data_IF_745219162900
#
_entry.id   IF_745219162900
#
_cell.length_a   1.000
_cell.length_b   1.000
_cell.length_c   1.000
_cell.angle_alpha   90.00
_cell.angle_beta   90.00
_cell.angle_gamma   90.00
#
_symmetry.space_group_name_H-M   'P 1'
#
loop_
_entity.id
_entity.type
_entity.pdbx_description
1 polymer ?
#
# COMPACT_ATOMS: atom_id res chain seq x y z
N UNK A 1 20.23 -11.37 2.47
CA UNK A 1 19.00 -11.59 1.60
C UNK A 1 18.11 -10.03 1.71
N UNK A 2 18.03 -9.76 1.07
CA UNK A 2 17.51 -8.84 1.46
C UNK A 2 15.45 -8.53 1.36
N UNK A 3 15.09 -7.56 1.50
CA UNK A 3 13.92 -7.34 2.10
C UNK A 3 12.82 -7.19 1.24
N UNK A 4 13.37 -7.25 -0.27
CA UNK A 4 13.11 -7.49 -1.64
C UNK A 4 12.55 -8.72 -2.15
N UNK A 5 13.40 -9.98 -1.54
CA UNK A 5 13.07 -10.94 -1.99
C UNK A 5 11.57 -11.45 -1.24
N UNK A 6 11.51 -11.22 0.53
CA UNK A 6 10.81 -11.77 1.15
C UNK A 6 9.63 -10.57 0.98
N UNK A 7 9.44 -9.26 0.52
CA UNK A 7 8.54 -8.82 -0.12
C UNK A 7 7.97 -9.08 -1.21
N UNK A 8 8.51 -9.50 -2.20
CA UNK A 8 8.30 -9.94 -3.48
C UNK A 8 7.14 -11.18 -3.68
N UNK A 9 7.86 -12.22 -2.23
CA UNK A 9 6.84 -13.33 -2.06
C UNK A 9 5.38 -12.88 -1.39
N UNK A 10 5.27 -11.91 -0.59
CA UNK A 10 4.39 -12.04 -0.32
C UNK A 10 3.48 -10.95 -0.56
N UNK A 11 3.76 -10.18 -1.92
CA UNK A 11 2.94 -9.59 -2.66
C UNK A 11 2.69 -10.17 -4.34
N UNK A 12 3.01 -11.57 -4.05
CA UNK A 12 2.72 -12.58 -5.13
C UNK A 12 1.44 -12.35 -5.88
N UNK A 13 0.45 -12.34 -4.97
CA UNK A 13 -1.17 -12.35 -5.41
C UNK A 13 -1.62 -10.87 -6.38
N UNK A 14 -0.91 -9.78 -6.04
CA UNK A 14 -0.83 -8.29 -6.53
C UNK A 14 -0.29 -8.52 -8.05
N UNK A 15 1.31 -9.05 -7.87
CA UNK A 15 2.04 -9.36 -8.89
C UNK A 15 1.41 -10.19 -9.88
N UNK A 16 0.48 -11.24 -9.28
CA UNK A 16 0.01 -12.03 -11.28
C UNK A 16 -1.32 -11.67 -11.19
N UNK A 17 -1.74 -10.37 -11.01
CA UNK A 17 -2.75 -9.86 -11.41
C UNK A 17 -2.45 -9.32 -13.44
N UNK A 18 -3.68 -9.79 -13.95
CA UNK A 18 -3.69 -9.18 -15.03
C UNK A 18 -3.31 -7.42 -15.55
N UNK A 19 -2.64 -7.63 -16.29
CA UNK A 19 -2.57 -5.41 -16.18
C UNK A 19 -3.64 -4.78 -16.37
N UNK A 20 -4.94 -5.35 -16.64
CA UNK A 20 -6.28 -4.82 -16.39
C UNK A 20 -7.12 -4.97 -14.96
N UNK A 21 -6.69 -5.42 -14.63
CA UNK A 21 -7.36 -5.94 -13.05
C UNK A 21 -6.43 -5.21 -11.79
N UNK A 22 -5.01 -5.38 -12.69
CA UNK A 22 -4.23 -4.44 -11.64
C UNK A 22 -4.37 -2.83 -11.64
N UNK A 23 -4.39 -2.52 -12.53
CA UNK A 23 -4.93 -1.25 -13.01
C UNK A 23 -6.30 -1.00 -12.06
N UNK A 24 -6.99 -1.77 -12.03
CA UNK A 24 -8.68 -1.43 -11.28
C UNK A 24 -7.99 -1.73 -10.06
N UNK A 25 -7.17 -2.74 -9.21
CA UNK A 25 -6.64 -2.88 -7.80
C UNK A 25 -5.92 -1.74 -7.48
N UNK A 26 -4.61 -1.19 -8.52
CA UNK A 26 -4.56 -0.28 -7.91
C UNK A 26 -5.05 1.52 -7.71
N UNK A 27 -6.04 1.65 -8.82
CA UNK A 27 -6.99 2.91 -8.81
C UNK A 27 -7.87 2.95 -7.56
N UNK A 28 -8.59 1.36 -6.71
CA UNK A 28 -9.24 1.63 -5.62
C UNK A 28 -8.50 1.48 -4.24
N UNK A 29 -7.28 1.49 -4.78
CA UNK A 29 -6.06 1.42 -3.29
C UNK A 29 -5.90 2.83 -3.24
N UNK A 30 -5.72 3.84 -3.95
CA UNK A 30 -5.12 5.21 -4.28
C UNK A 30 -6.96 5.74 -3.83
N UNK A 31 -8.05 5.88 -4.67
CA UNK A 31 -8.88 6.31 -4.08
C UNK A 31 -9.15 5.88 -2.82
N UNK A 32 -9.11 5.31 -1.92
CA UNK A 32 -9.32 4.71 -0.41
C UNK A 32 -8.05 5.71 0.38
N UNK A 33 -6.67 5.93 -0.44
CA UNK A 33 -6.00 6.71 0.14
C UNK A 33 -6.51 8.19 0.59
N UNK A 34 -7.22 8.40 -0.33
CA UNK A 34 -7.81 9.80 -0.40
C UNK A 34 -8.63 10.20 1.05
N UNK A 35 -8.90 9.13 1.36
CA UNK A 35 -10.00 9.08 2.92
C UNK A 35 -8.63 8.03 3.96
N UNK A 36 -7.88 8.44 4.52
CA UNK A 36 -6.89 7.89 5.46
C UNK A 36 -7.08 7.07 6.80
N UNK A 37 -8.22 8.03 6.82
CA UNK A 37 -8.87 7.39 8.31
C UNK A 37 -9.97 6.24 7.99
N UNK A 38 -9.78 5.40 6.75
CA UNK A 38 -10.93 4.25 6.15
C UNK A 38 -9.90 3.15 5.86
N UNK A 39 -8.57 3.18 5.90
CA UNK A 39 -7.37 2.51 5.66
C UNK A 39 -7.76 1.16 7.15
N UNK A 40 -7.09 1.71 8.48
CA UNK A 40 -7.54 0.85 9.54
C UNK A 40 -8.96 0.07 10.02
N UNK A 41 -10.10 0.83 9.78
CA UNK A 41 -11.46 -0.24 9.50
C UNK A 41 -11.61 -1.37 8.22
N UNK A 42 -10.62 -0.82 7.55
CA UNK A 42 -10.63 -1.75 6.07
C UNK A 42 -9.58 -2.99 6.46
N UNK A 43 -8.79 -2.57 7.12
CA UNK A 43 -7.93 -3.60 7.44
C UNK A 43 -8.00 -4.68 8.20
N UNK A 44 -9.05 -3.88 9.55
CA UNK A 44 -9.74 -4.89 10.39
C UNK A 44 -10.71 -5.91 9.54
N UNK A 45 -11.15 -5.45 8.59
CA UNK A 45 -12.23 -6.28 7.45
C UNK A 45 -11.30 -7.48 6.96
N UNK A 46 -10.21 -7.05 5.94
CA UNK A 46 -9.69 -7.75 5.61
C UNK A 46 -8.95 -9.15 6.61
N UNK A 47 -8.69 -8.54 7.82
CA UNK A 47 -8.00 -9.31 8.64
C UNK A 47 -8.89 -10.18 8.92
N UNK A 48 -9.96 -10.09 9.08
CA UNK A 48 -11.31 -10.90 9.46
C UNK A 48 -11.76 -11.91 8.53
N UNK A 49 -11.53 -11.35 6.75
CA UNK A 49 -11.59 -12.34 6.06
C UNK A 49 -10.84 -12.94 5.83
N UNK A 50 -9.26 -13.08 6.06
CA UNK A 50 -8.38 -13.69 5.64
C UNK A 50 -8.09 -14.66 7.09
N UNK A 51 -8.17 -14.11 8.46
CA UNK A 51 -8.97 -15.62 9.57
C UNK A 51 -9.67 -16.35 9.14
N UNK A 52 -10.81 -16.05 8.98
CA UNK A 52 -12.39 -17.00 7.99
C UNK A 52 -11.59 -17.76 7.26
N UNK A 53 -11.14 -17.07 6.13
CA UNK A 53 -10.22 -18.19 4.87
C UNK A 53 -9.33 -19.00 5.18
N UNK A 54 -8.37 -19.16 5.99
CA UNK A 54 -7.26 -19.99 6.79
C UNK A 54 -8.38 -20.78 7.54
N UNK A 55 -9.08 -20.57 8.49
CA UNK A 55 -9.75 -21.54 9.28
C UNK A 55 -10.93 -22.16 8.18
N UNK A 56 -10.87 -21.88 6.63
CA UNK A 56 -11.67 -22.55 6.03
C UNK A 56 -13.46 -22.23 6.60
N UNK A 57 -13.60 -21.16 6.90
CA UNK A 57 -14.84 -20.71 7.67
C UNK A 57 -16.24 -19.86 6.90
N UNK A 58 -17.34 -20.24 6.44
CA UNK A 58 -17.71 -19.37 5.58
C UNK A 58 -18.81 -18.72 6.60
N UNK A 59 -18.20 -17.02 6.29
CA UNK A 59 -18.47 -15.97 7.13
C UNK A 59 -19.08 -14.65 6.52
N UNK A 60 -20.27 -14.16 6.66
CA UNK A 60 -20.54 -12.93 6.10
C UNK A 60 -20.91 -11.60 7.00
N UNK A 61 -20.62 -10.64 6.20
CA UNK A 61 -21.28 -9.26 7.55
C UNK A 61 -22.14 -8.63 5.88
N UNK A 62 -23.28 -8.05 7.10
CA UNK A 62 -24.29 -7.16 6.32
C UNK A 62 -23.68 -6.20 5.81
N UNK A 63 -24.62 -5.84 4.06
CA UNK A 63 -24.08 -4.49 3.66
C UNK A 63 -24.10 -3.04 4.35
N UNK A 64 -25.35 -3.18 5.32
CA UNK A 64 -25.10 -2.28 6.66
C UNK A 64 -24.32 -2.10 7.15
N UNK A 65 -23.57 -3.28 7.71
CA UNK A 65 -23.13 -2.93 9.27
C UNK A 65 -21.45 -3.00 8.32
N UNK A 66 -21.14 -3.22 7.13
CA UNK A 66 -19.73 -2.98 5.47
C UNK A 66 -19.80 -1.65 5.64
N UNK A 67 -21.24 -0.77 4.99
CA UNK A 67 -20.82 1.11 4.96
C UNK A 67 -21.01 0.96 6.42
N UNK A 68 -21.36 0.84 7.69
CA UNK A 68 -20.97 2.20 9.16
C UNK A 68 -19.94 1.74 9.39
N UNK A 69 -18.58 0.90 8.78
CA UNK A 69 -17.46 0.40 8.97
C UNK A 69 -16.41 0.83 7.97
N UNK A 70 -16.49 0.79 6.98
CA UNK A 70 -15.79 1.78 5.94
C UNK A 70 -16.32 2.72 4.96
N UNK A 71 -17.23 3.09 5.71
CA UNK A 71 -17.95 4.19 4.69
C UNK A 71 -18.66 3.84 3.53
N UNK A 72 -19.11 4.81 2.59
CA UNK A 72 -20.00 4.52 1.69
C UNK A 72 -18.89 4.81 0.23
N UNK A 73 -18.29 3.77 -0.08
CA UNK A 73 -17.31 4.12 -1.34
C UNK A 73 -16.76 3.25 -2.13
N UNK A 74 -16.90 3.61 -3.28
CA UNK A 74 -16.99 2.48 -4.45
C UNK A 74 -16.10 1.97 -4.84
N UNK A 75 -14.60 2.83 -4.40
CA UNK A 75 -13.26 2.41 -4.61
C UNK A 75 -13.20 0.81 -3.32
N UNK A 76 -13.76 0.88 -2.18
CA UNK A 76 -13.52 -0.32 -1.27
C UNK A 76 -14.73 -1.20 -1.68
N UNK A 77 -15.81 -1.13 -2.24
CA UNK A 77 -16.78 -1.88 -3.25
C UNK A 77 -15.62 -2.48 -4.20
N UNK A 78 -15.12 -1.70 -4.96
CA UNK A 78 -14.40 -2.48 -6.38
C UNK A 78 -13.05 -3.57 -5.66
N UNK A 79 -12.38 -3.01 -4.34
CA UNK A 79 -11.31 -3.53 -3.82
C UNK A 79 -11.85 -5.21 -3.36
N UNK A 80 -13.07 -4.92 -2.75
CA UNK A 80 -13.28 -6.66 -2.04
C UNK A 80 -13.95 -6.96 -3.37
N UNK A 81 -14.21 -6.60 -4.09
CA UNK A 81 -15.04 -8.01 -5.18
C UNK A 81 -13.73 -8.12 -5.76
N UNK A 82 -12.49 -7.63 -6.10
CA UNK A 82 -11.11 -7.64 -6.91
C UNK A 82 -10.84 -8.59 -5.89
N UNK A 83 -10.43 -8.62 -4.44
CA UNK A 83 -9.94 -9.30 -3.38
C UNK A 83 -11.01 -11.01 -2.78
N UNK A 84 -11.97 -11.17 -3.64
CA UNK A 84 -12.49 -12.28 -4.04
C UNK A 84 -13.89 -12.48 -2.92
N UNK A 85 -14.72 -11.04 -2.13
CA UNK A 85 -15.87 -10.83 -1.64
C UNK A 85 -17.01 -10.98 -2.00
N UNK A 86 -18.23 -11.46 -2.13
CA UNK A 86 -18.89 -11.56 -2.83
C UNK A 86 -20.31 -10.75 -1.81
N UNK A 87 -20.78 -9.77 -3.11
CA UNK A 87 -22.05 -9.14 -2.58
C UNK A 87 -23.33 -9.52 -3.18
N UNK A 88 -24.01 -10.47 -2.24
CA UNK A 88 -25.43 -10.75 -2.03
C UNK A 88 -26.31 -9.48 -1.74
N UNK A 89 -27.55 -9.93 -2.18
CA UNK A 89 -28.87 -8.90 -1.96
C UNK A 89 -28.68 -7.73 -0.50
N UNK A 90 -28.31 -8.37 0.66
CA UNK A 90 -27.98 -7.66 2.12
C UNK A 90 -26.81 -8.10 2.93
N UNK A 91 -26.23 -9.06 2.27
CA UNK A 91 -25.04 -10.04 2.82
C UNK A 91 -23.46 -10.06 2.19
N UNK A 92 -22.21 -9.51 2.52
CA UNK A 92 -21.43 -9.81 1.86
C UNK A 92 -20.38 -10.85 2.63
N UNK A 93 -20.52 -11.52 1.96
CA UNK A 93 -19.81 -13.29 2.23
C UNK A 93 -18.09 -13.28 1.91
N UNK A 94 -17.61 -13.53 2.90
CA UNK A 94 -15.76 -13.16 3.17
C UNK A 94 -15.42 -13.76 1.85
N UNK A 95 -13.90 -14.09 1.72
CA UNK A 95 -13.65 -14.63 0.99
C UNK A 95 -13.07 -16.03 1.23
N UNK A 96 -12.40 -17.04 -0.24
CA UNK A 96 -11.98 -17.88 0.37
C UNK A 96 -10.30 -17.29 0.34
N UNK A 97 -9.23 -18.58 0.98
CA UNK A 97 -7.68 -18.14 1.14
C UNK A 97 -7.53 -17.87 -0.57
N UNK A 98 -6.53 -17.10 -0.57
CA UNK A 98 -6.12 -16.72 -1.75
C UNK A 98 -4.92 -15.69 -2.16
N UNK A 99 -3.83 -16.25 -2.63
CA UNK A 99 -2.69 -15.18 -2.72
C UNK A 99 -2.90 -13.92 -2.62
N UNK A 100 -4.33 -13.05 -3.34
CA UNK A 100 -4.42 -11.97 -3.46
C UNK A 100 -5.37 -11.42 -2.18
N UNK A 101 -5.71 -12.18 -1.48
CA UNK A 101 -5.99 -11.74 0.06
C UNK A 101 -4.85 -11.46 0.87
N UNK A 102 -3.93 -12.20 0.83
CA UNK A 102 -2.60 -12.19 1.66
C UNK A 102 -2.02 -10.78 1.13
N UNK A 103 -1.52 -11.02 0.15
CA UNK A 103 -1.30 -9.84 -0.72
C UNK A 103 -1.78 -8.23 0.16
N UNK A 104 -2.80 -8.62 0.13
CA UNK A 104 -3.69 -7.01 0.28
C UNK A 104 -3.57 -6.66 1.45
N UNK A 105 -3.63 -7.98 2.64
CA UNK A 105 -3.60 -8.18 3.93
C UNK A 105 -2.03 -6.71 4.30
N UNK A 106 -1.12 -7.48 3.64
CA UNK A 106 -0.08 -6.97 4.05
C UNK A 106 0.48 -5.39 3.27
N UNK A 107 -0.20 -5.11 2.43
CA UNK A 107 -0.55 -3.67 1.71
C UNK A 107 -1.21 -2.70 2.28
N UNK A 108 -2.75 -3.38 3.18
CA UNK A 108 -2.67 -2.60 4.35
C UNK A 108 -2.16 -2.38 5.41
N UNK A 109 -1.26 -3.70 5.89
CA UNK A 109 -0.26 -3.32 6.79
C UNK A 109 0.26 -2.15 7.11
N UNK A 110 1.02 -2.29 5.28
CA UNK A 110 2.01 -1.32 5.69
C UNK A 110 1.44 0.19 5.37
N UNK A 111 0.18 -0.05 4.79
CA UNK A 111 -0.44 2.00 4.73
C UNK A 111 -0.76 2.46 5.68
N UNK A 112 -1.15 1.37 7.15
CA UNK A 112 -1.33 1.73 8.34
C UNK A 112 -0.18 2.16 9.26
N UNK A 113 1.06 1.65 8.83
CA UNK A 113 2.41 2.44 9.41
C UNK A 113 3.03 3.68 8.82
N UNK A 114 1.81 4.44 7.64
CA UNK A 114 2.42 5.26 7.63
C UNK A 114 1.04 6.49 7.64
N UNK A 115 1.46 8.26 7.97
CA UNK A 115 -0.06 8.67 9.02
C UNK A 115 -0.48 9.24 8.04
N UNK A 116 -1.57 10.19 8.18
CA UNK A 116 -2.62 11.08 7.21
C UNK A 116 -1.84 11.43 6.08
N UNK A 117 -0.85 12.17 6.43
CA UNK A 117 -0.44 13.19 5.59
C UNK A 117 1.13 12.35 4.56
N UNK A 118 1.25 11.39 4.75
CA UNK A 118 2.37 10.62 4.38
C UNK A 118 1.69 10.26 3.18
N UNK A 119 0.37 9.78 3.57
CA UNK A 119 -0.95 8.49 2.74
C UNK A 119 -1.16 9.46 1.79
N UNK A 120 -1.23 10.80 2.52
CA UNK A 120 -2.03 12.16 1.26
C UNK A 120 -0.71 12.52 -0.05
N UNK A 121 0.36 12.46 0.16
CA UNK A 121 1.58 12.01 -0.79
C UNK A 121 1.80 11.15 -1.46
N UNK A 122 1.65 9.68 -0.29
CA UNK A 122 2.28 8.80 -1.19
C UNK A 122 0.94 8.66 -2.16
N UNK A 123 -0.53 8.78 -2.20
CA UNK A 123 -1.58 8.89 -3.04
C UNK A 123 -1.04 9.63 -4.35
N UNK A 124 -0.16 10.49 -4.72
CA UNK A 124 -0.12 11.44 -5.78
C UNK A 124 0.95 10.72 -6.49
N UNK A 125 1.50 10.15 -5.85
CA UNK A 125 2.99 8.83 -6.61
C UNK A 125 2.29 7.92 -7.68
N UNK A 126 3.51 7.60 -8.27
CA UNK A 126 2.66 6.82 -9.99
C UNK A 126 4.02 6.00 -10.21
N UNK A 127 3.55 5.36 -11.38
CA UNK A 127 4.42 4.21 -11.46
C UNK A 127 5.82 4.23 -11.90
N UNK A 128 6.20 5.35 -13.02
CA UNK A 128 7.28 6.30 -13.04
C UNK A 128 8.06 6.37 -12.32
N UNK A 129 7.45 6.88 -11.24
CA UNK A 129 7.98 7.21 -9.93
C UNK A 129 8.92 5.74 -8.81
N UNK A 130 8.35 4.93 -9.69
CA UNK A 130 8.28 3.70 -8.29
C UNK A 130 9.71 2.53 -8.46
N UNK A 131 10.45 2.88 -9.51
CA UNK A 131 11.88 2.43 -9.40
C UNK A 131 12.76 3.61 -8.09
N UNK A 132 12.63 4.61 -8.67
CA UNK A 132 13.27 6.02 -8.00
C UNK A 132 13.27 5.90 -6.53
N UNK A 133 12.06 5.70 -6.31
CA UNK A 133 11.24 5.85 -4.90
C UNK A 133 11.76 4.35 -4.21
N UNK A 134 11.48 2.98 -4.67
CA UNK A 134 11.95 1.81 -4.51
C UNK A 134 13.75 2.21 -3.91
N UNK A 135 14.47 2.65 -4.73
CA UNK A 135 15.63 2.34 -4.64
C UNK A 135 16.33 3.56 -3.53
N UNK A 136 15.47 4.30 -3.17
CA UNK A 136 15.65 5.61 -2.07
C UNK A 136 15.70 5.27 -0.80
N UNK A 137 14.26 4.42 -0.80
CA UNK A 137 13.62 3.18 0.39
C UNK A 137 14.47 2.01 0.43
N UNK A 138 15.35 1.31 -0.23
CA UNK A 138 15.93 0.38 -0.14
C UNK A 138 17.17 0.92 0.25
N UNK A 139 17.56 2.13 -0.18
CA UNK A 139 19.38 2.73 0.60
C UNK A 139 18.68 2.68 2.25
N UNK A 140 17.61 3.64 2.25
CA UNK A 140 17.12 3.89 3.51
C UNK A 140 17.22 2.77 4.24
N UNK A 141 16.47 1.49 4.41
CA UNK A 141 16.98 0.21 5.09
C UNK A 141 17.84 -0.21 5.11
N UNK A 142 18.92 -0.10 4.39
CA UNK A 142 20.21 -0.05 4.82
C UNK A 142 21.02 0.81 5.32
N UNK A 143 20.83 2.03 6.11
CA UNK A 143 21.26 3.08 6.33
C UNK A 143 22.20 3.89 5.38
N UNK A 144 22.02 3.97 4.67
CA UNK A 144 22.99 4.76 3.19
C UNK A 144 21.84 6.19 2.88
N UNK A 145 22.71 6.90 2.94
CA UNK A 145 22.65 8.05 2.18
C UNK A 145 22.93 7.97 0.37
N UNK A 146 21.25 8.61 0.21
CA UNK A 146 21.49 8.44 -1.54
C UNK A 146 21.76 10.14 -1.85
N UNK A 147 22.87 9.71 -2.93
CA UNK A 147 23.42 10.90 -4.11
C UNK A 147 21.84 11.46 -4.79
N UNK A 148 22.20 13.09 -4.85
CA UNK A 148 20.85 13.58 -5.50
C UNK A 148 21.16 12.92 -6.98
N UNK A 149 21.81 13.16 -7.91
CA UNK A 149 22.28 12.92 -8.87
C UNK A 149 21.76 11.28 -9.22
N UNK A 150 21.64 10.53 -8.58
CA UNK A 150 21.02 8.78 -8.59
C UNK A 150 19.42 8.95 -8.70
N UNK A 151 18.77 10.43 -7.99
CA UNK A 151 17.48 10.52 -7.50
C UNK A 151 16.99 11.96 -8.46
N UNK A 152 17.18 11.84 -9.63
CA UNK A 152 16.98 13.47 -10.29
C UNK A 152 15.72 13.36 -10.62
N UNK A 153 15.22 12.37 -11.01
CA UNK A 153 13.96 12.37 -11.58
C UNK A 153 12.48 12.38 -10.28
N UNK A 154 13.13 12.95 -9.26
CA UNK A 154 12.50 12.98 -7.90
C UNK A 154 12.46 13.77 -7.33
N UNK A 155 12.89 15.36 -8.04
CA UNK A 155 13.40 16.28 -7.74
C UNK A 155 13.22 17.68 -8.75
N UNK A 156 11.82 17.25 -9.42
CA UNK A 156 11.55 18.37 -10.14
C UNK A 156 10.31 19.09 -9.79
N UNK A 157 10.17 20.06 -10.26
CA UNK A 157 8.83 20.89 -9.81
C UNK A 157 7.75 20.16 -10.02
N UNK A 158 7.22 20.53 -8.72
CA UNK A 158 6.11 19.90 -7.93
C UNK A 158 6.02 18.36 -8.30
N UNK A 159 7.27 17.29 -7.99
CA UNK A 159 7.06 16.14 -8.09
C UNK A 159 6.85 15.31 -6.61
N UNK A 160 5.39 14.38 -6.90
CA UNK A 160 4.67 14.24 -5.27
C UNK A 160 5.34 13.12 -4.59
N UNK A 161 6.49 12.81 -5.14
CA UNK A 161 7.45 11.37 -4.65
C UNK A 161 8.42 12.28 -3.68
N UNK A 162 9.06 13.40 -4.28
CA UNK A 162 9.72 14.35 -3.35
C UNK A 162 8.67 15.08 -2.43
N UNK A 163 7.81 15.29 -2.00
CA UNK A 163 6.90 15.31 -1.29
C UNK A 163 6.56 14.49 -0.01
N UNK A 164 5.88 12.95 -0.36
CA UNK A 164 6.04 12.23 -0.34
C UNK A 164 7.70 11.79 0.87
N UNK A 165 8.80 11.99 0.12
CA UNK A 165 10.00 11.60 1.14
C UNK A 165 10.11 12.85 2.04
N UNK A 166 9.58 13.76 1.39
CA UNK A 166 10.46 14.94 2.92
C UNK A 166 9.04 14.60 3.97
N UNK A 167 7.88 14.09 3.55
CA UNK A 167 6.94 13.81 4.85
C UNK A 167 7.66 12.43 5.70
N UNK A 168 7.65 12.07 4.71
CA UNK A 168 8.45 10.68 5.64
C UNK A 168 10.19 11.30 6.54
N UNK A 169 10.06 12.53 6.45
CA UNK A 169 11.20 12.75 7.40
C UNK A 169 12.63 12.97 6.49
N UNK A 170 12.78 12.39 4.87
CA UNK A 170 14.16 12.22 4.40
C UNK A 170 14.42 14.39 4.49
N UNK A 171 15.72 14.33 4.71
CA UNK A 171 15.76 15.77 4.06
C UNK A 171 17.40 16.10 3.60
N UNK A 172 17.72 16.41 2.59
CA UNK A 172 19.21 16.98 1.79
C UNK A 172 19.86 17.43 3.20
N UNK A 173 21.49 16.49 3.01
CA UNK A 173 22.39 17.36 4.16
C UNK A 173 23.33 17.32 3.07
N UNK A 174 23.62 18.80 3.34
CA UNK A 174 24.80 19.12 2.56
C UNK A 174 24.23 19.71 1.26
N UNK A 175 24.87 19.25 -0.16
CA UNK A 175 24.13 19.86 -1.16
C UNK A 175 23.69 18.40 -2.32
N UNK A 176 24.19 17.28 -2.09
CA UNK A 176 24.16 16.13 -3.42
C UNK A 176 23.93 14.96 -2.28
N UNK A 177 23.42 15.12 -1.39
CA UNK A 177 22.85 13.68 -0.55
C UNK A 177 21.65 14.09 0.34
N UNK A 178 20.90 13.06 -0.04
CA UNK A 178 19.31 13.19 0.98
C UNK A 178 19.84 11.69 1.87
N UNK A 179 19.10 11.84 3.03
CA UNK A 179 19.45 11.54 4.38
C UNK A 179 18.08 10.79 5.01
N UNK A 180 18.36 9.40 5.35
CA UNK A 180 17.17 8.90 5.25
C UNK A 180 16.76 9.24 6.69
N UNK A 181 15.58 8.77 7.30
CA UNK A 181 15.12 9.58 8.68
C UNK A 181 16.02 8.63 9.71
N UNK A 182 16.47 8.59 11.12
CA UNK A 182 17.21 7.49 11.50
C UNK A 182 15.78 7.49 12.64
N UNK A 183 15.90 5.54 12.90
CA UNK A 183 15.65 4.76 13.55
C UNK A 183 13.69 4.97 13.21
N UNK A 184 13.18 4.97 11.69
CA UNK A 184 12.32 4.72 11.22
C UNK A 184 12.15 3.84 10.37
N UNK A 185 13.17 2.09 10.92
CA UNK A 185 12.87 1.46 9.59
C UNK A 185 11.59 0.50 9.84
N UNK A 186 10.59 0.33 10.61
CA UNK A 186 9.10 -0.60 9.68
C UNK A 186 8.33 0.61 9.03
N UNK A 187 8.30 2.10 9.33
CA UNK A 187 8.01 3.53 8.06
C UNK A 187 8.80 2.68 7.19
N UNK A 188 9.75 3.04 6.80
CA UNK A 188 10.45 2.53 5.82
C UNK A 188 10.19 1.36 5.07
N UNK A 189 10.41 0.08 5.71
CA UNK A 189 9.57 -1.55 5.02
C UNK A 189 8.55 -1.13 4.54
N UNK A 190 7.51 -0.34 5.74
CA UNK A 190 5.84 -0.40 5.37
C UNK A 190 5.70 0.72 3.68
N UNK A 191 6.45 1.90 3.78
CA UNK A 191 6.51 2.60 2.38
C UNK A 191 7.21 1.74 1.21
N UNK A 192 7.97 0.74 1.41
CA UNK A 192 8.84 0.43 -0.14
C UNK A 192 7.66 -0.85 -0.28
N UNK A 193 7.20 -1.75 0.55
CA UNK A 193 5.95 -2.65 0.82
C UNK A 193 4.93 -1.96 -0.17
N UNK A 194 4.64 -0.70 0.01
CA UNK A 194 3.55 0.15 -0.57
C UNK A 194 3.73 0.04 -2.12
N UNK A 195 4.61 0.86 -2.25
CA UNK A 195 5.12 1.11 -3.63
C UNK A 195 5.55 0.11 -4.18
N UNK A 196 6.36 -0.92 -3.62
CA UNK A 196 6.51 -2.40 -4.46
C UNK A 196 5.10 -3.30 -4.91
N UNK A 197 4.26 -2.88 -3.84
CA UNK A 197 2.64 -3.69 -4.26
C UNK A 197 2.20 -2.84 -5.49
N UNK A 198 1.71 -1.51 -5.46
CA UNK A 198 1.27 -0.68 -6.56
C UNK A 198 1.85 -0.66 -7.70
N UNK A 199 3.29 -0.66 -8.14
CA UNK A 199 3.68 -0.10 -8.90
C UNK A 199 4.93 -0.99 -9.06
N UNK A 200 5.65 -1.82 -8.71
CA UNK A 200 6.82 -2.67 -8.72
C UNK A 200 6.58 -4.12 -9.73
#
# INVERSE_FOLDING_TARGET
MGIDKEAEHQLQGIRGMSDESRKTFVGAVLDICDTPVTIDPLLVLIKQAHKAASANTEKFITVDKLRNTVGQSDAVVSLLKQIGFTFRDDDVVYPKASPLLDATRVLFEALIELDGEEILDFRECNSNLAKPLLHVLNQALHGRDVPLDDIKALYTDRNPAQSFLNEMDFHIKGLDTLNPPAGQSNKLEAAYIAVLALWG
#
